data_IF_211581959865
#
_entry.id   IF_211581959865
#
_cell.length_a   1.000
_cell.length_b   1.000
_cell.length_c   1.000
_cell.angle_alpha   90.00
_cell.angle_beta   90.00
_cell.angle_gamma   90.00
#
_symmetry.space_group_name_H-M   'P 1'
#
loop_
_entity.id
_entity.type
_entity.pdbx_description
1 polymer ?
#
# COMPACT_ATOMS: atom_id res chain seq x y z
N UNK A 1 26.58 -7.66 53.62
CA UNK A 1 25.08 -8.31 52.34
C UNK A 1 24.70 -6.94 52.35
N UNK A 2 24.50 -6.42 50.77
CA UNK A 2 23.65 -5.53 49.99
C UNK A 2 22.94 -5.89 49.15
N UNK A 3 21.68 -6.09 49.11
CA UNK A 3 21.00 -6.47 47.75
C UNK A 3 21.09 -5.02 47.12
N UNK A 4 21.75 -5.46 45.69
CA UNK A 4 21.31 -4.48 44.96
C UNK A 4 19.94 -4.93 44.01
N UNK A 5 18.76 -4.51 44.49
CA UNK A 5 17.83 -4.52 43.38
C UNK A 5 17.64 -3.66 42.33
N UNK A 6 18.22 -4.74 41.32
CA UNK A 6 18.30 -4.21 39.87
C UNK A 6 16.64 -3.89 39.16
N UNK A 7 16.05 -2.66 39.18
CA UNK A 7 14.76 -2.13 39.04
C UNK A 7 15.28 -1.92 37.26
N UNK A 8 14.66 -3.31 36.57
CA UNK A 8 14.05 -3.28 35.19
C UNK A 8 13.41 -2.07 35.39
N UNK A 9 13.76 -1.01 34.59
CA UNK A 9 12.61 -0.11 34.04
C UNK A 9 12.11 -1.00 32.43
N UNK A 10 10.69 -1.29 32.36
CA UNK A 10 9.79 -1.18 31.01
C UNK A 10 9.74 -0.29 30.53
N UNK A 11 10.09 0.21 29.43
CA UNK A 11 9.68 1.43 29.08
C UNK A 11 8.51 1.33 28.04
N UNK A 12 7.23 1.15 28.82
CA UNK A 12 5.89 0.83 27.79
C UNK A 12 6.10 2.52 27.14
N UNK A 13 5.56 1.50 25.59
CA UNK A 13 5.01 2.69 25.02
C UNK A 13 5.98 3.26 23.97
N UNK A 14 6.63 2.66 23.15
CA UNK A 14 7.12 2.86 21.81
C UNK A 14 5.93 3.26 21.10
N UNK A 15 5.22 4.79 20.62
CA UNK A 15 4.35 5.20 20.12
C UNK A 15 4.61 3.88 18.71
N UNK A 16 3.89 3.20 18.25
CA UNK A 16 3.78 2.46 17.03
C UNK A 16 3.56 3.48 16.22
N UNK A 17 4.67 3.96 15.18
CA UNK A 17 4.92 4.81 14.40
C UNK A 17 3.99 4.13 12.74
N UNK A 18 4.16 3.23 12.75
CA UNK A 18 3.15 2.68 11.73
C UNK A 18 1.74 2.01 12.50
N UNK A 19 0.87 3.06 12.09
CA UNK A 19 -0.66 2.91 13.02
C UNK A 19 -1.04 1.83 12.18
N UNK A 20 -1.82 0.90 13.06
CA UNK A 20 -2.56 -0.31 13.02
C UNK A 20 -3.71 -0.08 11.90
N UNK A 21 -4.41 -0.56 10.98
CA UNK A 21 -4.97 -0.56 9.57
C UNK A 21 -6.08 -1.71 10.16
N UNK A 22 -7.32 -1.49 10.11
CA UNK A 22 -8.46 -2.63 9.85
C UNK A 22 -9.77 -1.98 8.97
N UNK A 23 -9.34 -2.40 7.91
CA UNK A 23 -10.28 -1.95 6.44
C UNK A 23 -12.29 -2.68 6.58
N UNK A 24 -12.35 -3.63 7.80
CA UNK A 24 -13.47 -4.50 8.07
C UNK A 24 -14.39 -3.28 7.44
N UNK A 25 -15.41 -3.87 7.00
CA UNK A 25 -16.61 -3.07 6.74
C UNK A 25 -16.38 -1.67 6.07
N UNK A 26 -14.81 -1.42 5.30
CA UNK A 26 -15.01 -0.18 4.61
C UNK A 26 -15.02 -0.28 3.31
N UNK A 27 -16.28 0.70 2.55
CA UNK A 27 -16.00 1.09 1.29
C UNK A 27 -16.18 1.57 0.57
N UNK A 28 -15.60 2.25 -0.13
CA UNK A 28 -15.45 3.47 -0.44
C UNK A 28 -15.92 3.25 -2.20
N UNK A 29 -16.72 4.17 -2.42
CA UNK A 29 -17.50 3.98 -4.02
C UNK A 29 -16.63 5.39 -4.80
N UNK A 30 -16.26 5.78 -6.13
CA UNK A 30 -15.60 6.65 -6.70
C UNK A 30 -16.68 6.80 -7.97
N UNK A 31 -15.75 7.49 -8.91
CA UNK A 31 -17.12 7.88 -10.17
C UNK A 31 -16.55 6.14 -10.66
N UNK A 32 -15.91 5.40 -10.88
CA UNK A 32 -15.84 4.23 -11.70
C UNK A 32 -15.46 3.41 -10.87
N UNK A 33 -14.80 3.22 -9.72
CA UNK A 33 -14.54 2.24 -9.02
C UNK A 33 -15.20 1.80 -7.74
N UNK A 34 -15.28 0.54 -6.80
CA UNK A 34 -15.45 0.16 -5.63
C UNK A 34 -14.50 -0.38 -4.91
N UNK A 35 -13.66 0.06 -4.28
CA UNK A 35 -12.98 0.05 -3.16
C UNK A 35 -13.20 -1.13 -1.61
N UNK A 36 -12.82 -2.10 -1.68
CA UNK A 36 -13.80 -3.15 -0.42
C UNK A 36 -12.34 -3.87 0.33
N UNK A 37 -12.95 -4.32 1.12
CA UNK A 37 -12.32 -6.15 1.31
C UNK A 37 -12.66 -6.91 0.85
N UNK A 38 -11.20 -7.45 0.67
CA UNK A 38 -11.53 -9.14 -0.66
C UNK A 38 -12.57 -9.89 -0.07
N UNK A 39 -12.62 -10.87 -0.45
CA UNK A 39 -13.91 -11.91 -0.36
C UNK A 39 -13.45 -13.08 -1.39
N UNK A 40 -13.77 -14.37 -0.52
CA UNK A 40 -13.09 -15.79 -1.51
C UNK A 40 -13.45 -15.77 -2.60
N UNK A 41 -14.67 -15.21 -2.96
CA UNK A 41 -15.30 -15.59 -4.40
C UNK A 41 -14.61 -14.56 -5.32
N UNK A 42 -13.40 -13.79 -4.95
CA UNK A 42 -12.72 -12.95 -6.11
C UNK A 42 -11.52 -13.63 -6.54
N UNK A 43 -11.52 -14.82 -5.62
CA UNK A 43 -9.84 -15.82 -6.25
C UNK A 43 -10.08 -15.83 -7.84
N UNK A 44 -11.24 -15.70 -8.71
CA UNK A 44 -10.95 -15.94 -10.01
C UNK A 44 -10.73 -14.59 -11.08
N UNK A 45 -10.95 -13.86 -10.40
CA UNK A 45 -11.03 -12.21 -11.01
C UNK A 45 -9.31 -12.40 -10.36
N UNK A 46 -8.90 -12.19 -9.19
CA UNK A 46 -7.69 -12.09 -8.36
C UNK A 46 -6.60 -13.11 -9.71
N UNK A 47 -6.76 -14.54 -9.91
CA UNK A 47 -5.88 -14.92 -10.69
C UNK A 47 -5.70 -14.97 -12.34
N UNK A 48 -6.99 -13.80 -12.53
CA UNK A 48 -6.75 -13.47 -14.17
C UNK A 48 -5.91 -12.69 -13.87
N UNK A 49 -5.61 -11.11 -13.02
CA UNK A 49 -4.41 -10.16 -13.38
C UNK A 49 -3.28 -10.62 -13.06
N UNK A 50 -3.20 -11.45 -11.92
CA UNK A 50 -2.32 -11.98 -10.67
C UNK A 50 -1.63 -13.08 -11.81
N UNK A 51 -2.12 -13.87 -12.39
CA UNK A 51 -1.24 -14.63 -13.69
C UNK A 51 -0.19 -13.48 -14.45
N UNK A 52 -0.93 -12.71 -14.73
CA UNK A 52 -0.20 -11.90 -16.27
C UNK A 52 1.13 -11.35 -15.62
N UNK A 53 2.49 -11.64 -16.99
CA UNK A 53 3.32 -11.37 -16.88
C UNK A 53 3.50 -9.77 -17.19
N UNK A 54 4.28 -9.28 -16.51
CA UNK A 54 4.66 -7.79 -16.70
C UNK A 54 3.67 -7.13 -15.52
N UNK A 55 2.81 -7.57 -15.10
CA UNK A 55 1.88 -7.31 -14.02
C UNK A 55 2.61 -7.33 -12.30
N UNK A 56 2.87 -8.53 -11.79
CA UNK A 56 3.83 -8.80 -10.40
C UNK A 56 4.82 -8.32 -10.12
N UNK A 57 5.69 -8.54 -11.56
CA UNK A 57 7.44 -7.73 -11.54
C UNK A 57 6.97 -6.46 -11.12
N UNK A 58 6.80 -5.58 -11.54
CA UNK A 58 6.02 -3.70 -11.41
C UNK A 58 5.62 -4.05 -10.36
N UNK A 59 5.61 -4.87 -8.97
CA UNK A 59 5.43 -4.99 -7.74
C UNK A 59 6.31 -5.76 -6.54
N UNK A 60 7.58 -6.17 -7.70
CA UNK A 60 8.61 -7.38 -6.81
C UNK A 60 8.22 -8.83 -6.43
N UNK A 61 6.74 -9.20 -7.18
CA UNK A 61 6.71 -10.38 -7.65
C UNK A 61 6.51 -11.18 -8.58
N UNK A 62 6.45 -12.24 -8.84
CA UNK A 62 6.41 -13.33 -9.87
C UNK A 62 4.97 -14.04 -10.20
N UNK A 63 4.72 -13.60 -11.47
CA UNK A 63 3.00 -14.06 -11.76
C UNK A 63 2.50 -15.00 -11.19
N UNK A 64 1.08 -15.47 -10.83
CA UNK A 64 0.60 -16.33 -10.16
C UNK A 64 0.91 -17.66 -10.76
N UNK A 65 1.27 -18.75 -10.61
CA UNK A 65 1.74 -19.87 -11.27
C UNK A 65 0.35 -20.74 -11.51
N UNK A 66 -0.46 -20.55 -10.49
CA UNK A 66 -1.65 -21.32 -10.14
C UNK A 66 -3.01 -20.81 -9.59
N UNK A 67 -4.32 -21.05 -9.16
CA UNK A 67 -5.03 -20.65 -8.13
C UNK A 67 -4.23 -21.03 -7.20
N UNK A 68 -4.20 -22.14 -6.83
CA UNK A 68 -4.00 -22.46 -5.24
C UNK A 68 -2.80 -21.24 -4.51
N UNK A 69 -1.78 -20.75 -5.31
CA UNK A 69 -0.97 -19.83 -5.38
C UNK A 69 -1.84 -18.29 -4.48
N UNK A 70 -3.09 -18.27 -5.72
CA UNK A 70 -3.63 -16.71 -5.67
C UNK A 70 -4.42 -17.26 -3.90
N UNK A 71 -5.22 -18.43 -4.34
CA UNK A 71 -5.80 -18.56 -3.18
C UNK A 71 -4.98 -18.26 -1.62
N UNK A 72 -4.04 -19.03 -1.32
CA UNK A 72 -2.99 -18.57 -0.11
C UNK A 72 -2.81 -16.85 -0.22
N UNK A 73 -2.88 -15.91 -1.11
CA UNK A 73 -2.67 -14.51 -1.29
C UNK A 73 -3.86 -13.62 -0.88
N UNK A 74 -5.02 -14.41 -1.21
CA UNK A 74 -5.96 -13.86 -1.09
C UNK A 74 -6.41 -14.19 0.57
N UNK A 75 -6.40 -15.30 0.73
CA UNK A 75 -6.61 -15.56 2.44
C UNK A 75 -5.47 -14.69 2.93
N UNK A 76 -4.59 -14.32 2.71
CA UNK A 76 -3.57 -13.64 3.62
C UNK A 76 -4.06 -11.90 3.53
N UNK A 77 -5.14 -11.21 2.04
CA UNK A 77 -5.22 -10.14 2.48
C UNK A 77 -6.70 -9.92 2.96
N UNK A 78 -7.81 -11.42 2.98
CA UNK A 78 -8.82 -11.53 3.99
C UNK A 78 -8.16 -11.38 5.24
N UNK A 79 -7.47 -12.01 6.15
CA UNK A 79 -7.01 -12.24 7.28
C UNK A 79 -6.00 -10.40 7.69
N UNK A 80 -5.40 -10.05 6.61
CA UNK A 80 -4.98 -8.98 7.26
C UNK A 80 -5.41 -7.80 7.47
N UNK A 81 -6.55 -7.58 6.62
CA UNK A 81 -7.31 -6.44 6.90
C UNK A 81 -6.60 -5.25 6.55
N UNK A 82 -5.65 -5.10 5.28
CA UNK A 82 -5.31 -3.86 4.99
C UNK A 82 -5.15 -3.71 3.79
N UNK A 83 -5.85 -4.40 2.55
CA UNK A 83 -5.71 -4.54 1.60
C UNK A 83 -7.09 -4.42 0.85
N UNK A 84 -7.18 -3.71 -0.18
CA UNK A 84 -8.47 -3.42 -0.82
C UNK A 84 -8.40 -3.99 -2.23
N UNK A 85 -9.55 -4.70 -2.47
CA UNK A 85 -9.84 -5.22 -3.50
C UNK A 85 -10.78 -3.65 -4.48
N UNK A 86 -9.81 -3.60 -5.77
CA UNK A 86 -10.48 -2.73 -6.59
C UNK A 86 -11.35 -3.21 -7.67
N UNK A 87 -13.15 -2.90 -7.44
CA UNK A 87 -13.79 -3.31 -8.25
C UNK A 87 -14.00 -2.14 -9.17
N UNK A 88 -14.55 -2.64 -10.45
CA UNK A 88 -14.75 -1.77 -11.81
C UNK A 88 -15.83 -3.10 -12.75
N UNK A 89 -17.05 -2.36 -12.77
CA UNK A 89 -17.78 -3.00 -13.75
C UNK A 89 -18.14 -4.32 -13.26
N UNK A 90 -18.09 -4.65 -11.92
CA UNK A 90 -18.56 -5.86 -11.32
C UNK A 90 -17.55 -6.91 -11.23
N UNK A 91 -16.02 -7.04 -11.62
CA UNK A 91 -15.19 -7.55 -11.57
C UNK A 91 -13.67 -6.77 -10.49
N UNK A 92 -13.18 -7.83 -9.91
CA UNK A 92 -11.82 -6.92 -9.52
C UNK A 92 -10.73 -7.16 -10.47
N UNK A 93 -10.52 -5.98 -10.43
CA UNK A 93 -9.29 -5.52 -11.56
C UNK A 93 -8.02 -5.18 -11.21
N UNK A 94 -7.58 -5.13 -10.28
CA UNK A 94 -6.31 -4.92 -8.76
C UNK A 94 -6.56 -4.86 -7.10
N UNK A 95 -5.75 -4.24 -6.57
CA UNK A 95 -5.56 -4.35 -5.15
C UNK A 95 -4.30 -3.08 -5.37
N UNK A 96 -5.06 -2.37 -3.98
CA UNK A 96 -4.27 -1.35 -2.82
C UNK A 96 -4.11 -1.89 -1.51
N UNK A 97 -3.09 -1.92 -1.22
CA UNK A 97 -2.67 -2.27 -0.03
C UNK A 97 -2.22 -0.85 0.66
N UNK A 98 -2.17 -1.14 1.98
CA UNK A 98 -2.07 -0.01 3.32
C UNK A 98 -0.90 -0.81 4.41
N UNK A 99 0.29 -0.70 3.29
CA UNK A 99 1.20 -1.26 4.42
C UNK A 99 2.21 -0.46 5.40
N UNK A 100 2.57 -1.13 5.99
CA UNK A 100 4.34 -1.19 6.91
C UNK A 100 5.21 0.13 5.88
N UNK A 101 5.06 1.15 6.24
CA UNK A 101 6.32 2.04 5.47
C UNK A 101 7.71 1.74 6.35
N UNK A 102 9.15 2.18 5.77
CA UNK A 102 10.29 1.24 6.34
C UNK A 102 10.94 2.78 6.86
N UNK A 103 10.79 2.54 8.02
CA UNK A 103 10.96 3.44 9.23
C UNK A 103 12.42 4.11 8.84
N UNK A 104 13.29 3.31 8.41
CA UNK A 104 14.69 3.38 8.19
C UNK A 104 15.11 4.59 7.20
N UNK A 105 14.20 4.95 6.37
CA UNK A 105 14.18 5.51 5.20
C UNK A 105 13.62 7.00 4.85
N UNK A 106 12.54 6.89 6.94
CA UNK A 106 12.08 8.06 6.92
C UNK A 106 12.61 8.58 8.07
N UNK A 107 13.89 8.52 8.67
CA UNK A 107 13.78 8.50 10.53
C UNK A 107 13.56 10.04 11.26
N UNK A 108 13.12 10.88 10.25
CA UNK A 108 12.83 12.48 10.62
C UNK A 108 10.98 12.43 11.30
N UNK A 109 10.86 11.25 10.75
CA UNK A 109 9.22 11.33 10.71
C UNK A 109 8.98 10.25 12.14
N UNK A 110 10.25 10.25 13.05
CA UNK A 110 9.59 9.26 14.63
C UNK A 110 8.71 9.47 15.18
N UNK A 111 8.37 10.48 15.21
CA UNK A 111 6.81 11.68 15.83
C UNK A 111 5.76 11.19 15.66
N UNK A 112 5.90 10.76 14.32
CA UNK A 112 4.59 10.71 13.59
C UNK A 112 3.58 9.26 13.28
N UNK A 113 2.69 9.38 12.92
CA UNK A 113 1.65 7.96 12.24
C UNK A 113 1.39 8.23 11.07
N UNK A 114 2.25 6.82 10.11
CA UNK A 114 2.02 6.96 8.88
C UNK A 114 1.83 5.49 8.33
N UNK A 115 1.78 5.51 6.94
CA UNK A 115 1.70 4.23 6.14
C UNK A 115 2.11 4.11 4.63
N UNK A 116 2.76 3.04 4.34
CA UNK A 116 3.06 2.93 3.09
C UNK A 116 1.53 2.75 1.95
N UNK A 117 1.71 3.31 0.66
CA UNK A 117 0.92 2.55 -0.08
C UNK A 117 1.05 2.00 -0.93
N UNK A 118 0.64 0.64 -1.50
CA UNK A 118 1.53 -0.20 -2.56
C UNK A 118 0.13 -1.19 -3.45
N UNK A 119 0.26 -0.60 -4.79
CA UNK A 119 -0.85 -1.05 -5.79
C UNK A 119 -0.77 -2.09 -6.76
N UNK A 120 -1.31 -2.32 -7.45
CA UNK A 120 -1.34 -2.91 -8.95
C UNK A 120 -2.87 -3.33 -9.10
N UNK A 121 -2.73 -2.98 -11.07
CA UNK A 121 -3.91 -3.32 -11.63
C UNK A 121 -3.66 -3.90 -12.89
N UNK A 122 -4.15 -4.60 -13.08
CA UNK A 122 -4.54 -5.45 -14.51
C UNK A 122 -3.94 -4.74 -16.09
N UNK A 123 -3.20 -5.31 -16.85
CA UNK A 123 -2.83 -4.89 -17.48
C UNK A 123 -3.57 -4.22 -18.87
N UNK A 124 -5.12 -4.54 -18.50
CA UNK A 124 -6.21 -4.15 -19.81
C UNK A 124 -6.86 -2.70 -19.30
N UNK A 125 -6.63 -2.81 -17.39
CA UNK A 125 -7.08 -1.39 -17.34
C UNK A 125 -6.22 -0.57 -17.09
N UNK A 126 -4.79 -0.46 -17.85
CA UNK A 126 -3.40 0.55 -17.93
C UNK A 126 -4.11 1.29 -18.53
N UNK A 127 -3.62 2.68 -17.89
CA UNK A 127 -3.45 4.20 -19.08
C UNK A 127 -4.64 5.15 -18.49
N UNK A 128 -5.78 4.29 -18.00
CA UNK A 128 -7.11 4.74 -17.76
C UNK A 128 -7.96 5.51 -16.99
N UNK A 129 -6.50 5.87 -16.13
CA UNK A 129 -6.55 6.41 -14.52
C UNK A 129 -7.38 5.96 -13.88
N UNK A 130 -7.61 4.86 -13.57
CA UNK A 130 -7.97 4.30 -12.77
C UNK A 130 -7.28 4.00 -11.08
N UNK A 131 -6.58 3.76 -11.05
CA UNK A 131 -5.28 3.62 -10.57
C UNK A 131 -5.34 5.05 -9.75
N UNK A 132 -5.05 5.99 -10.51
CA UNK A 132 -4.93 7.70 -9.85
C UNK A 132 -6.08 7.93 -9.03
N UNK A 133 -7.50 7.25 -9.90
CA UNK A 133 -8.65 7.57 -8.78
C UNK A 133 -8.99 6.73 -7.91
N UNK A 134 -8.78 5.61 -7.30
CA UNK A 134 -8.06 4.73 -6.35
C UNK A 134 -7.54 5.35 -5.24
N UNK A 135 -6.48 5.58 -5.35
CA UNK A 135 -4.94 5.99 -4.76
C UNK A 135 -5.72 7.13 -3.88
N UNK A 136 -6.59 8.16 -4.74
CA UNK A 136 -6.73 9.56 -4.34
C UNK A 136 -8.32 9.63 -3.36
N UNK A 137 -8.89 8.30 -3.46
CA UNK A 137 -10.34 7.82 -2.43
C UNK A 137 -9.16 7.37 -1.21
N UNK A 138 -8.38 6.20 -1.59
CA UNK A 138 -7.54 5.92 0.30
C UNK A 138 -6.61 6.91 0.61
N UNK A 139 -6.06 7.99 -0.12
CA UNK A 139 -5.74 8.96 0.70
C UNK A 139 -6.68 9.70 1.28
N UNK A 140 -7.75 10.49 0.97
CA UNK A 140 -8.83 11.32 1.82
C UNK A 140 -9.37 10.07 2.71
N UNK A 141 -9.15 9.21 2.49
CA UNK A 141 -10.13 7.87 3.48
C UNK A 141 -8.89 7.91 5.34
N UNK A 142 -7.53 7.69 4.43
CA UNK A 142 -6.71 7.56 5.36
C UNK A 142 -6.23 9.07 6.40
N UNK A 143 -6.24 10.24 5.57
CA UNK A 143 -5.75 11.32 6.17
C UNK A 143 -7.11 11.64 6.82
N UNK A 144 -8.41 11.37 6.34
CA UNK A 144 -9.87 12.13 6.91
C UNK A 144 -10.30 10.83 8.07
N UNK A 145 -10.70 9.56 7.90
CA UNK A 145 -10.63 8.64 8.80
C UNK A 145 -9.81 7.79 9.67
N UNK A 146 -8.86 7.56 9.28
CA UNK A 146 -7.73 6.80 10.21
C UNK A 146 -6.75 7.84 10.78
N UNK A 147 -6.55 9.33 10.25
CA UNK A 147 -6.15 10.44 10.88
C UNK A 147 -4.68 10.61 10.80
N UNK A 148 -4.00 9.83 9.61
CA UNK A 148 -2.75 9.53 9.67
C UNK A 148 -2.02 11.01 9.30
N UNK A 149 -0.56 11.18 9.87
CA UNK A 149 -0.42 12.31 9.28
C UNK A 149 0.77 12.31 7.78
N UNK A 150 0.95 10.98 7.69
CA UNK A 150 2.17 11.02 7.00
C UNK A 150 1.24 9.90 5.41
N UNK A 151 1.69 9.70 4.45
CA UNK A 151 1.87 8.35 3.43
C UNK A 151 3.15 8.56 2.74
N UNK A 152 3.77 7.14 2.63
CA UNK A 152 4.54 7.06 1.37
C UNK A 152 4.24 5.79 0.39
N UNK A 153 4.41 6.14 -0.52
CA UNK A 153 4.94 5.29 -1.85
C UNK A 153 6.03 5.01 -2.57
N UNK A 154 6.24 3.89 -3.06
CA UNK A 154 7.71 3.90 -3.82
C UNK A 154 6.88 3.56 -4.94
N UNK A 155 7.74 3.13 -5.92
CA UNK A 155 8.04 2.73 -7.69
C UNK A 155 9.74 2.44 -8.11
N UNK A 156 9.97 1.36 -8.57
CA UNK A 156 10.92 0.77 -9.39
C UNK A 156 11.24 1.80 -10.12
N UNK A 157 12.66 2.26 -10.58
CA UNK A 157 13.01 3.46 -11.63
C UNK A 157 12.34 3.46 -12.95
N UNK A 158 12.51 1.70 -13.33
CA UNK A 158 11.84 1.97 -14.48
C UNK A 158 10.21 2.29 -14.60
N UNK A 159 9.54 2.20 -13.70
CA UNK A 159 8.02 1.45 -13.91
C UNK A 159 7.59 2.75 -13.59
N UNK A 160 7.62 3.31 -15.08
CA UNK A 160 6.85 4.75 -14.83
C UNK A 160 5.77 5.18 -14.95
N UNK A 161 5.19 4.35 -14.98
CA UNK A 161 3.46 4.19 -14.85
C UNK A 161 2.53 4.19 -13.55
N UNK A 162 4.02 3.83 -12.33
CA UNK A 162 3.63 4.08 -11.07
C UNK A 162 3.76 5.35 -10.61
N UNK A 163 5.24 5.85 -11.19
CA UNK A 163 5.59 7.00 -10.74
C UNK A 163 4.70 8.33 -11.60
N UNK A 164 3.88 8.11 -12.78
CA UNK A 164 2.81 9.11 -13.10
C UNK A 164 1.56 9.28 -12.02
N UNK A 165 0.87 8.00 -11.18
CA UNK A 165 -0.17 8.00 -10.52
C UNK A 165 0.26 8.75 -9.25
N UNK A 166 1.79 8.45 -8.73
CA UNK A 166 2.32 9.12 -7.18
C UNK A 166 2.30 10.92 -7.75
N UNK A 167 2.90 10.71 -8.53
CA UNK A 167 2.78 12.30 -8.70
C UNK A 167 1.94 13.36 -8.83
N UNK A 168 0.82 12.29 -9.80
CA UNK A 168 -0.18 12.96 -10.16
C UNK A 168 -1.41 12.98 -8.75
N UNK A 169 -0.84 12.34 -7.78
CA UNK A 169 -1.56 12.24 -6.21
C UNK A 169 -0.83 13.21 -5.27
N UNK A 170 0.01 14.45 -5.89
CA UNK A 170 0.35 15.13 -5.05
C UNK A 170 1.75 14.42 -4.36
N UNK A 171 2.55 13.37 -4.20
CA UNK A 171 3.70 12.89 -3.40
C UNK A 171 4.94 13.31 -4.27
N UNK A 172 5.65 14.15 -3.17
CA UNK A 172 6.94 14.35 -3.53
C UNK A 172 8.44 13.29 -3.67
N UNK A 173 9.09 13.76 -4.22
CA UNK A 173 10.28 12.75 -4.39
C UNK A 173 10.84 12.78 -3.02
N UNK A 174 11.09 11.84 -2.21
CA UNK A 174 12.91 11.72 -1.34
C UNK A 174 13.77 11.15 -1.46
N UNK A 175 13.80 9.96 -1.80
CA UNK A 175 14.85 9.40 -2.14
C UNK A 175 15.30 8.11 -2.94
N UNK A 176 15.89 7.71 -3.16
CA UNK A 176 16.27 6.12 -4.19
C UNK A 176 17.24 5.11 -2.84
N UNK A 177 15.70 3.81 -2.94
CA UNK A 177 16.89 2.86 -2.49
C UNK A 177 16.56 1.62 -2.51
N UNK A 178 17.31 0.75 -2.16
CA UNK A 178 17.24 -0.85 -2.84
C UNK A 178 15.89 -1.38 -2.21
N UNK A 179 15.53 -2.01 -2.85
CA UNK A 179 14.19 -3.06 -2.89
C UNK A 179 15.03 -4.22 -3.33
N UNK A 180 14.78 -5.48 -2.12
CA UNK A 180 14.84 -6.52 -2.40
C UNK A 180 13.53 -7.34 -2.49
N UNK A 181 13.44 -8.06 -4.04
CA UNK A 181 12.24 -8.65 -4.71
C UNK A 181 11.78 -9.74 -4.00
N UNK A 182 11.04 -10.35 -4.53
CA UNK A 182 10.31 -11.54 -3.95
C UNK A 182 11.15 -12.79 -4.53
N UNK A 183 11.62 -12.20 -5.64
CA UNK A 183 12.52 -13.30 -6.60
C UNK A 183 13.77 -12.99 -6.39
N UNK A 184 14.45 -12.92 -5.61
CA UNK A 184 15.59 -12.39 -5.01
C UNK A 184 16.24 -11.57 -6.21
N UNK A 185 15.78 -10.25 -6.87
CA UNK A 185 16.48 -9.69 -7.68
C UNK A 185 16.31 -8.08 -6.18
N UNK A 186 17.59 -7.15 -6.72
CA UNK A 186 17.73 -5.84 -6.24
C UNK A 186 17.32 -4.97 -7.00
N UNK A 187 15.90 -4.13 -6.47
CA UNK A 187 15.86 -2.83 -7.61
C UNK A 187 15.55 -2.00 -6.99
N UNK A 188 15.90 -0.68 -8.01
CA UNK A 188 15.93 0.70 -7.29
C UNK A 188 14.66 0.82 -7.29
N UNK A 189 13.99 1.52 -6.06
CA UNK A 189 12.99 1.98 -5.82
C UNK A 189 13.22 3.69 -5.41
N UNK A 190 12.66 4.39 -6.31
CA UNK A 190 12.17 5.89 -6.09
C UNK A 190 11.09 5.75 -4.52
N UNK A 191 11.75 6.63 -3.84
CA UNK A 191 10.29 6.14 -2.39
C UNK A 191 10.05 8.17 -2.66
N UNK A 192 8.74 7.85 -2.11
CA UNK A 192 7.53 9.44 -2.03
C UNK A 192 7.13 9.60 -0.73
N UNK A 193 6.46 10.75 -0.45
CA UNK A 193 5.91 10.98 0.79
C UNK A 193 5.12 12.46 0.52
N UNK A 194 3.52 12.12 1.24
CA UNK A 194 2.50 12.89 1.33
C UNK A 194 2.13 13.56 2.78
N UNK A 195 2.10 14.18 2.96
CA UNK A 195 2.00 14.97 4.28
C UNK A 195 0.74 15.32 4.72
N UNK A 196 -0.09 15.12 5.51
CA UNK A 196 -1.53 16.06 5.73
C UNK A 196 -1.45 17.30 5.48
N UNK A 197 -0.28 18.03 5.68
CA UNK A 197 -0.89 19.41 5.83
C UNK A 197 -0.79 19.31 3.90
N UNK A 198 0.67 19.02 3.66
CA UNK A 198 0.71 19.14 1.70
C UNK A 198 -0.76 18.70 1.17
N UNK A 199 -1.41 17.25 1.65
CA UNK A 199 -2.62 17.07 0.93
C UNK A 199 -3.76 18.58 1.24
N UNK A 200 -4.02 18.58 2.39
CA UNK A 200 -5.26 19.54 2.52
C UNK A 200 -4.63 21.20 2.19
N UNK A 201 -3.51 21.83 1.85
CA UNK A 201 -3.39 22.74 0.73
C UNK A 201 -3.83 22.80 -0.63
N UNK A 202 -3.45 20.75 -1.30
CA UNK A 202 -3.74 20.97 -2.63
C UNK A 202 -5.50 21.02 -2.65
N UNK A 203 -6.32 21.15 -1.54
CA UNK A 203 -7.56 20.55 -1.88
C UNK A 203 -8.23 22.34 -1.57
N UNK A 204 -7.74 23.09 -1.34
CA UNK A 204 -8.36 24.91 -1.13
C UNK A 204 -7.37 25.36 -2.43
#
# INVERSE_FOLDING_TARGET
MQNSTCTVFILEGGTNMNKQIDITGVTMTTHRLVLRPWKESDLEDFYAYASVDGVGQMAGWTPHKDQNESSRILNHFIEGKHCFALEYEGHVIGSLGIEEYNETLFPQLDTLQGREIGYVLSKDHWGKGLMTEAVKAVIEYLFSDVKLDFITAGHFTHNKRSQRVIEKCGFRYVTTAPYETRFNTIEESMEYILTKQEWRKAQC
#
